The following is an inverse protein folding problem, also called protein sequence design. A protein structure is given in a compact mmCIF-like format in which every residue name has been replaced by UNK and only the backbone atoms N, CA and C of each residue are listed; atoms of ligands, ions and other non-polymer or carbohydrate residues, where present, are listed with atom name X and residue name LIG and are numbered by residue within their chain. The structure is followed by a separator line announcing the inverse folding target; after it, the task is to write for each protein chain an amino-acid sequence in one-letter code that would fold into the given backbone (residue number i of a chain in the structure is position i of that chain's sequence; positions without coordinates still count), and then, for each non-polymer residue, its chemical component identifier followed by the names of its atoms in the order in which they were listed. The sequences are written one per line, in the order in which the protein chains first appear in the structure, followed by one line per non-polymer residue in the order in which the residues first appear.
data_IF_861212500951
#
_entry.id   IF_861212500951
#
_cell.length_a   1.000
_cell.length_b   1.000
_cell.length_c   1.000
_cell.angle_alpha   90.00
_cell.angle_beta   90.00
_cell.angle_gamma   90.00
#
_symmetry.space_group_name_H-M   'P 1'
#
loop_
_entity.id
_entity.type
_entity.pdbx_description
1 polymer ?
#
# COMPACT_ATOMS: atom_id res chain seq x y z
N UNK A 1 -3.24 15.77 -1.14
CA UNK A 1 -4.39 14.77 -1.07
C UNK A 1 -4.96 14.94 -2.90
N UNK A 2 -5.35 15.83 -3.51
CA UNK A 2 -5.41 15.80 -4.82
C UNK A 2 -4.38 14.70 -5.25
N UNK A 3 -3.02 15.19 -5.29
CA UNK A 3 -1.66 14.40 -6.01
C UNK A 3 -2.06 12.55 -5.66
N UNK A 4 -2.25 12.40 -4.51
CA UNK A 4 -2.69 10.94 -4.26
C UNK A 4 -3.62 10.14 -4.63
N UNK A 5 -4.78 11.21 -5.43
CA UNK A 5 -6.26 10.64 -5.90
C UNK A 5 -5.47 10.64 -7.57
N UNK A 6 -4.55 11.58 -8.09
CA UNK A 6 -4.65 11.80 -9.60
C UNK A 6 -3.40 10.47 -9.51
N UNK A 7 -2.76 10.25 -8.82
CA UNK A 7 -1.40 9.24 -9.36
C UNK A 7 -2.28 8.46 -9.48
N UNK A 8 -3.36 7.76 -8.70
CA UNK A 8 -3.86 6.59 -8.79
C UNK A 8 -4.96 6.59 -9.46
N UNK A 9 -5.83 7.49 -10.51
CA UNK A 9 -6.35 7.30 -11.43
C UNK A 9 -5.84 7.01 -12.35
N UNK A 10 -4.53 7.69 -12.34
CA UNK A 10 -3.59 7.23 -13.26
C UNK A 10 -2.92 5.96 -13.64
N UNK A 11 -2.82 5.83 -12.51
CA UNK A 11 -1.69 3.78 -12.52
C UNK A 11 -3.25 2.93 -12.39
N UNK A 12 -4.72 3.33 -12.29
CA UNK A 12 -5.99 2.25 -12.28
C UNK A 12 -6.47 2.62 -14.09
N UNK A 13 -5.85 3.91 -15.00
CA UNK A 13 -6.46 4.01 -16.54
C UNK A 13 -5.00 3.29 -17.32
N UNK A 14 -3.68 3.02 -16.53
CA UNK A 14 -2.66 2.27 -17.11
C UNK A 14 -3.34 1.17 -17.07
N UNK A 15 -3.52 0.55 -16.14
CA UNK A 15 -3.57 -0.78 -15.44
C UNK A 15 -4.87 -1.37 -16.34
N UNK A 16 -6.17 -0.45 -16.80
CA UNK A 16 -6.97 -0.99 -17.65
C UNK A 16 -6.28 -1.11 -19.08
N UNK A 17 -5.33 -0.63 -19.78
CA UNK A 17 -4.63 -0.47 -20.49
C UNK A 17 -3.27 -1.53 -20.95
N UNK A 18 -3.54 -2.25 -19.87
CA UNK A 18 -2.87 -3.74 -19.83
C UNK A 18 -1.31 -3.30 -19.66
N UNK A 19 -0.67 -2.41 -19.08
CA UNK A 19 0.44 -1.80 -19.20
C UNK A 19 0.79 -2.71 -17.97
N UNK A 20 0.20 -3.16 -16.83
CA UNK A 20 1.04 -3.92 -15.86
C UNK A 20 0.18 -4.61 -15.25
N UNK A 21 -0.35 -5.47 -14.81
CA UNK A 21 -1.74 -6.89 -13.92
C UNK A 21 -1.43 -6.36 -12.33
N UNK A 22 -2.18 -5.47 -12.29
CA UNK A 22 -2.74 -5.19 -10.96
C UNK A 22 -4.04 -5.27 -10.60
N UNK A 23 -4.68 -6.66 -9.98
CA UNK A 23 -6.05 -6.50 -9.91
C UNK A 23 -6.61 -6.12 -8.61
N UNK A 24 -6.45 -5.36 -7.80
CA UNK A 24 -6.38 -4.53 -6.54
C UNK A 24 -6.48 -2.80 -6.90
N UNK A 25 -5.80 -2.22 -7.44
CA UNK A 25 -5.89 -1.07 -7.78
C UNK A 25 -6.88 -0.28 -8.09
N UNK A 26 -7.81 -0.81 -8.71
CA UNK A 26 -9.16 -0.50 -9.16
C UNK A 26 -9.85 -0.50 -7.81
N UNK A 27 -9.86 -1.21 -6.85
CA UNK A 27 -10.54 -1.11 -5.94
C UNK A 27 -10.64 0.16 -5.33
N UNK A 28 -9.22 0.94 -5.32
CA UNK A 28 -9.15 2.24 -4.54
C UNK A 28 -9.62 3.29 -5.23
N UNK A 29 -10.27 2.81 -6.30
CA UNK A 29 -10.50 4.51 -7.15
C UNK A 29 -11.95 3.93 -7.30
N UNK A 30 -12.84 5.62 -7.55
CA UNK A 30 -13.95 5.35 -8.10
C UNK A 30 -14.77 5.51 -9.09
N UNK A 31 -13.39 6.23 -10.23
CA UNK A 31 -13.61 7.09 -10.77
C UNK A 31 -12.04 6.65 -12.12
N UNK A 32 -12.40 6.33 -13.45
CA UNK A 32 -10.79 6.63 -14.18
C UNK A 32 -11.17 7.57 -15.47
N UNK A 33 -9.88 8.11 -15.51
CA UNK A 33 -9.91 9.09 -16.67
C UNK A 33 -8.73 8.60 -17.44
N UNK A 34 -9.03 9.28 -18.89
CA UNK A 34 -8.35 9.45 -19.65
C UNK A 34 -6.86 9.70 -20.07
N UNK A 35 -5.37 8.68 -20.29
CA UNK A 35 -4.50 9.54 -19.90
C UNK A 35 -4.10 9.62 -21.20
N UNK A 36 -3.24 10.30 -21.90
CA UNK A 36 -1.78 10.13 -22.83
C UNK A 36 -1.38 8.78 -22.96
N UNK A 37 -1.22 8.59 -23.99
CA UNK A 37 -0.02 6.88 -24.13
C UNK A 37 1.22 7.55 -23.16
N UNK A 38 2.07 8.49 -23.38
CA UNK A 38 3.19 9.10 -22.46
C UNK A 38 3.24 8.90 -21.27
N UNK A 39 1.84 9.29 -20.49
CA UNK A 39 1.57 9.74 -19.36
C UNK A 39 1.66 7.74 -18.90
N UNK A 40 0.83 7.02 -19.79
CA UNK A 40 0.94 5.71 -19.28
C UNK A 40 1.89 4.82 -19.31
N UNK A 41 2.78 5.23 -20.20
CA UNK A 41 4.21 4.56 -20.17
C UNK A 41 5.57 5.05 -19.05
N UNK A 42 5.30 6.36 -18.79
CA UNK A 42 6.18 7.02 -17.16
C UNK A 42 5.48 5.60 -16.08
N UNK A 43 4.25 5.75 -15.89
CA UNK A 43 3.55 5.14 -15.18
C UNK A 43 3.57 3.77 -15.19
N UNK A 44 3.77 3.03 -16.26
CA UNK A 44 4.50 1.78 -16.15
C UNK A 44 5.73 1.44 -15.99
N UNK A 45 6.93 2.58 -16.22
CA UNK A 45 8.31 2.29 -16.15
C UNK A 45 8.70 2.50 -14.51
N UNK A 46 7.63 3.43 -13.61
CA UNK A 46 7.44 3.76 -12.18
C UNK A 46 7.11 2.26 -11.46
N UNK A 47 6.15 1.56 -11.84
CA UNK A 47 5.27 0.67 -11.76
C UNK A 47 6.34 -0.87 -11.34
N UNK A 48 7.08 -0.87 -12.47
CA UNK A 48 7.67 -1.69 -12.82
C UNK A 48 8.99 -1.15 -11.98
N UNK A 49 9.95 -0.61 -11.96
CA UNK A 49 11.24 0.33 -11.23
C UNK A 49 11.02 -0.42 -9.94
N UNK A 50 9.68 0.43 -9.14
CA UNK A 50 9.61 0.00 -7.93
C UNK A 50 9.33 -1.58 -7.51
N UNK A 51 8.73 -2.36 -8.41
CA UNK A 51 8.66 -4.00 -8.24
C UNK A 51 9.19 -4.86 -8.44
N UNK A 52 10.51 -3.95 -9.36
CA UNK A 52 11.98 -4.87 -9.49
C UNK A 52 12.88 -5.15 -8.35
N UNK A 53 12.75 -3.42 -7.83
CA UNK A 53 13.54 -3.38 -6.48
C UNK A 53 12.85 -4.14 -5.05
N UNK A 54 11.88 -4.41 -4.70
CA UNK A 54 11.33 -5.22 -4.08
C UNK A 54 11.42 -6.36 -4.35
N UNK A 55 11.28 -6.96 -5.46
CA UNK A 55 11.72 -8.60 -5.95
C UNK A 55 13.06 -8.72 -5.95
N UNK A 56 14.33 -7.70 -5.85
CA UNK A 56 15.47 -8.08 -5.56
C UNK A 56 15.69 -7.87 -4.21
N UNK A 57 15.17 -7.00 -3.25
CA UNK A 57 14.81 -6.93 -1.66
C UNK A 57 14.74 -8.28 -1.08
N UNK A 58 13.46 -8.64 -1.58
CA UNK A 58 13.34 -9.86 -0.85
C UNK A 58 14.10 -11.03 -1.23
N UNK A 59 14.41 -11.09 -2.57
CA UNK A 59 15.54 -12.08 -2.87
C UNK A 59 16.61 -11.98 -2.07
N UNK A 60 17.16 -10.53 -1.77
CA UNK A 60 18.57 -10.80 -1.47
C UNK A 60 18.34 -11.71 0.61
N UNK A 61 17.60 -10.57 0.75
CA UNK A 61 17.29 -10.98 2.37
C UNK A 61 15.81 -12.35 2.28
N UNK A 62 15.76 -13.26 1.84
CA UNK A 62 15.39 -14.50 1.92
C UNK A 62 15.07 -15.16 2.66
N UNK A 63 16.26 -15.11 3.26
CA UNK A 63 16.52 -15.87 5.08
C UNK A 63 16.39 -15.26 6.18
N UNK A 64 16.02 -13.67 6.13
CA UNK A 64 15.87 -12.78 7.30
C UNK A 64 14.27 -12.17 7.01
N UNK A 65 13.80 -12.15 8.24
CA UNK A 65 12.70 -10.70 8.30
C UNK A 65 13.11 -9.78 8.54
N UNK A 66 12.45 -8.90 7.26
CA UNK A 66 12.54 -7.80 6.91
C UNK A 66 11.51 -6.73 6.67
N UNK A 67 11.34 -5.28 6.90
CA UNK A 67 10.83 -4.25 6.59
C UNK A 67 10.47 -3.66 5.67
N UNK A 68 9.58 -3.34 5.21
CA UNK A 68 9.18 -2.51 3.70
C UNK A 68 8.35 -1.45 4.68
N UNK A 69 8.76 -0.06 4.60
CA UNK A 69 8.13 1.30 4.67
C UNK A 69 8.51 1.79 3.81
N UNK A 70 6.94 2.31 3.27
CA UNK A 70 6.56 3.11 1.83
C UNK A 70 5.96 4.20 2.65
N UNK A 71 6.57 5.81 2.36
CA UNK A 71 6.57 7.43 3.43
C UNK A 71 5.59 7.63 2.05
N UNK A 72 4.69 8.37 2.47
CA UNK A 72 3.75 8.81 1.05
C UNK A 72 2.94 7.62 0.28
N UNK A 73 2.37 6.64 1.07
CA UNK A 73 2.46 5.60 0.35
C UNK A 73 1.02 5.74 -0.58
N UNK A 74 -0.04 6.46 -0.03
CA UNK A 74 -0.93 6.94 -1.13
C UNK A 74 -1.91 6.36 -0.96
N UNK A 75 -2.59 5.43 -2.16
CA UNK A 75 -3.45 4.28 -2.22
C UNK A 75 -2.98 3.29 -3.06
N UNK A 76 -1.70 3.04 -2.97
CA UNK A 76 -1.08 2.21 -3.86
C UNK A 76 -1.35 0.62 -3.25
N UNK A 77 -1.30 0.05 -4.14
CA UNK A 77 -1.71 -1.56 -3.98
C UNK A 77 -0.33 -2.63 -4.17
N UNK A 78 0.92 -2.44 -4.11
CA UNK A 78 1.97 -2.84 -3.98
C UNK A 78 1.88 -3.89 -2.92
N UNK A 79 1.26 -3.63 -1.87
CA UNK A 79 1.12 -5.11 -0.33
C UNK A 79 0.24 -5.76 -0.91
N UNK A 80 -0.94 -5.31 -1.81
CA UNK A 80 -1.80 -6.90 -1.95
C UNK A 80 -1.16 -7.85 -3.12
N UNK A 81 -0.62 -6.59 -3.91
CA UNK A 81 0.16 -7.29 -5.35
C UNK A 81 0.96 -8.75 -5.02
N UNK A 82 1.72 -8.20 -3.99
CA UNK A 82 3.44 -9.16 -3.32
C UNK A 82 2.11 -10.33 -2.48
N UNK A 83 1.62 -9.84 -2.09
CA UNK A 83 0.46 -10.83 -1.17
C UNK A 83 0.07 -11.75 -2.00
N UNK A 84 -0.78 -11.60 -2.81
CA UNK A 84 -1.63 -12.25 -4.19
C UNK A 84 -0.34 -13.52 -4.47
N UNK A 85 1.25 -13.01 -4.67
CA UNK A 85 2.13 -13.62 -5.72
C UNK A 85 2.85 -14.44 -4.65
N UNK A 86 2.92 -14.42 -3.59
CA UNK A 86 3.49 -14.75 -2.61
C UNK A 86 2.56 -14.94 -0.89
N UNK A 87 1.94 -16.25 -0.68
CA UNK A 87 0.70 -15.93 0.40
C UNK A 87 1.48 -16.34 1.85
N UNK A 88 1.98 -16.26 1.87
CA UNK A 88 3.22 -16.53 3.28
C UNK A 88 4.06 -15.48 3.66
N UNK A 89 4.02 -14.03 2.30
CA UNK A 89 4.79 -13.01 2.86
C UNK A 89 4.37 -12.01 4.28
N UNK A 90 3.79 -12.49 5.12
CA UNK A 90 3.73 -11.81 5.77
C UNK A 90 4.36 -12.38 7.45
N UNK A 91 4.73 -13.52 7.59
CA UNK A 91 5.53 -14.26 7.83
C UNK A 91 6.87 -13.98 7.89
N UNK A 92 7.39 -13.22 6.65
CA UNK A 92 8.80 -12.43 6.78
C UNK A 92 8.55 -11.23 6.12
N UNK A 93 7.66 -10.89 6.20
CA UNK A 93 7.91 -9.03 5.47
C UNK A 93 6.98 -8.31 6.32
N UNK A 94 7.18 -7.30 7.05
CA UNK A 94 6.04 -6.60 7.85
C UNK A 94 5.91 -4.90 6.68
N UNK A 95 5.08 -5.09 6.00
CA UNK A 95 4.65 -3.94 4.95
C UNK A 95 4.01 -2.74 5.72
N UNK A 96 4.50 -1.69 5.46
CA UNK A 96 4.46 -0.42 6.36
C UNK A 96 4.10 0.98 5.63
N UNK A 97 2.83 0.83 5.32
CA UNK A 97 2.65 2.52 5.05
C UNK A 97 2.37 3.15 5.96
N UNK A 98 2.54 4.50 5.50
CA UNK A 98 2.85 5.83 6.51
C UNK A 98 2.16 7.09 5.27
N UNK A 99 0.91 7.12 5.40
CA UNK A 99 0.21 8.38 4.89
C UNK A 99 -0.30 9.58 6.21
N UNK A 100 -1.00 10.76 5.18
CA UNK A 100 -1.34 11.32 6.29
C UNK A 100 -2.80 11.26 6.67
N UNK A 101 -3.78 11.60 7.91
CA UNK A 101 -4.73 11.09 8.61
C UNK A 101 -5.86 10.96 7.70
N UNK A 102 -6.40 11.96 6.35
CA UNK A 102 -7.04 11.82 5.32
C UNK A 102 -6.86 10.41 4.39
N UNK A 103 -5.56 10.32 4.00
CA UNK A 103 -5.54 9.43 3.23
C UNK A 103 -5.66 8.28 3.86
N UNK A 104 -4.92 7.91 4.84
CA UNK A 104 -5.37 6.98 5.80
C UNK A 104 -6.71 6.47 5.90
N UNK A 105 -7.80 7.58 6.25
CA UNK A 105 -8.94 6.90 6.82
C UNK A 105 -9.70 6.71 5.51
N UNK A 106 -9.63 7.21 4.38
CA UNK A 106 -9.95 6.77 3.22
C UNK A 106 -9.69 5.81 2.86
N UNK A 107 -8.41 5.22 2.66
CA UNK A 107 -7.71 3.53 2.25
C UNK A 107 -8.17 2.59 3.30
N UNK A 108 -8.30 3.00 4.68
CA UNK A 108 -8.66 2.04 5.77
C UNK A 108 -10.17 1.41 5.70
N UNK A 109 -11.24 2.96 4.94
CA UNK A 109 -12.34 2.57 4.72
C UNK A 109 -12.23 1.35 3.53
N UNK A 110 -12.19 1.64 2.30
CA UNK A 110 -11.91 0.84 1.44
C UNK A 110 -11.62 -0.50 1.63
N UNK A 111 -9.97 -0.45 2.41
CA UNK A 111 -9.55 -2.10 2.70
C UNK A 111 -11.16 -2.84 3.62
N UNK A 112 -11.52 -2.49 4.43
CA UNK A 112 -12.59 -2.78 5.26
C UNK A 112 -13.83 -2.94 4.66
N UNK A 113 -13.96 -2.18 3.74
CA UNK A 113 -15.40 -2.72 2.44
C UNK A 113 -15.31 -3.45 1.43
N UNK A 114 -14.13 -3.47 1.20
CA UNK A 114 -13.77 -4.23 -0.03
C UNK A 114 -13.45 -6.09 0.53
N UNK A 115 -14.20 -6.79 0.07
CA UNK A 115 -13.59 -8.19 0.44
C UNK A 115 -12.42 -8.59 -0.16
N UNK A 116 -11.82 -8.53 -1.00
CA UNK A 116 -10.48 -8.48 -2.01
C UNK A 116 -9.59 -8.46 -1.34
N UNK A 117 -9.87 -6.94 -0.46
CA UNK A 117 -8.75 -6.05 0.29
C UNK A 117 -8.52 -6.52 1.81
N UNK A 118 -10.28 -7.05 2.12
CA UNK A 118 -9.98 -7.26 3.82
C UNK A 118 -9.60 -8.77 3.93
N UNK A 119 -9.60 -9.77 3.06
CA UNK A 119 -9.24 -10.70 2.66
C UNK A 119 -7.30 -10.97 3.35
N UNK A 120 -6.67 -10.25 2.94
CA UNK A 120 -5.49 -10.28 2.41
C UNK A 120 -4.68 -9.89 3.35
N UNK A 121 -5.94 -8.65 4.40
CA UNK A 121 -4.90 -8.09 5.49
C UNK A 121 -5.97 -8.64 7.01
N UNK A 122 -5.02 -9.92 6.89
CA UNK A 122 -5.67 -11.07 8.33
C UNK A 122 -5.85 -9.76 9.17
N UNK A 123 -6.95 -9.65 9.94
CA UNK A 123 -7.36 -9.25 11.34
C UNK A 123 -6.70 -9.91 12.19
N UNK A 124 -5.68 -9.53 13.21
CA UNK A 124 -5.65 -9.60 14.27
C UNK A 124 -7.19 -9.52 14.48
N UNK A 125 -7.73 -10.39 15.53
CA UNK A 125 -9.15 -9.77 16.23
C UNK A 125 -8.55 -9.48 17.48
N UNK A 126 -7.93 -7.94 17.30
CA UNK A 126 -7.70 -7.27 18.14
C UNK A 126 -8.75 -5.79 17.89
N UNK A 127 -9.78 -5.79 18.53
CA UNK A 127 -10.76 -5.35 18.83
C UNK A 127 -9.67 -3.42 19.49
N UNK A 128 -9.72 -2.93 18.90
CA UNK A 128 -9.03 -1.35 19.53
C UNK A 128 -7.83 -1.31 20.13
N UNK A 129 -6.78 -1.20 19.28
CA UNK A 129 -5.62 -0.57 19.53
C UNK A 129 -5.89 0.63 19.67
N UNK A 130 -6.21 1.47 21.21
CA UNK A 130 -6.73 2.42 21.82
C UNK A 130 -5.35 3.37 21.73
N UNK A 131 -3.97 3.19 21.44
CA UNK A 131 -2.78 3.98 21.44
C UNK A 131 -2.31 4.42 19.89
N UNK A 132 -2.93 3.88 18.88
CA UNK A 132 -2.66 4.41 17.63
C UNK A 132 -3.93 5.15 16.44
N UNK A 133 -3.26 5.87 15.60
CA UNK A 133 -4.72 6.97 15.03
C UNK A 133 -5.85 6.10 14.81
N UNK A 134 -6.90 7.04 14.92
CA UNK A 134 -8.44 6.79 15.05
C UNK A 134 -8.61 5.67 13.25
N UNK A 135 -7.77 5.51 12.95
CA UNK A 135 -7.89 4.80 11.44
C UNK A 135 -6.92 4.26 11.02
N UNK A 136 -5.75 4.15 11.89
CA UNK A 136 -4.67 2.57 11.65
C UNK A 136 -5.26 1.52 11.20
N UNK A 137 -4.76 0.66 10.62
CA UNK A 137 -4.76 -0.84 10.11
C UNK A 137 -3.44 -1.45 10.77
N UNK A 138 -3.53 -2.49 11.68
CA UNK A 138 -2.40 -3.40 12.01
C UNK A 138 -3.02 -5.02 11.78
N UNK A 139 -1.82 -5.57 11.25
CA UNK A 139 -2.19 -6.93 10.67
C UNK A 139 -0.64 -7.84 10.94
N UNK A 140 -0.86 -9.10 11.41
CA UNK A 140 0.23 -9.71 10.52
C UNK A 140 0.67 -9.32 9.56
N UNK A 141 1.84 -8.93 9.18
CA UNK A 141 2.63 -8.53 7.82
C UNK A 141 2.43 -6.92 7.43
N UNK A 142 0.88 -6.34 7.46
CA UNK A 142 0.88 -5.08 7.39
C UNK A 142 0.37 -4.25 7.97
N UNK A 143 0.52 -2.85 8.16
CA UNK A 143 0.92 -2.04 8.69
C UNK A 143 0.44 -0.57 8.09
N UNK A 144 -0.68 0.53 8.09
CA UNK A 144 -1.03 1.40 7.49
C UNK A 144 -1.36 2.36 8.53
N UNK A 145 -0.42 3.34 8.63
CA UNK A 145 -0.13 4.54 9.61
C UNK A 145 -0.38 5.75 9.20
N UNK A 146 -1.29 6.19 9.99
CA UNK A 146 -1.23 7.99 10.94
C UNK A 146 -0.29 8.47 10.70
N UNK A 147 0.56 9.19 9.95
CA UNK A 147 1.18 10.32 10.46
C UNK A 147 2.39 11.27 9.28
N UNK A 148 2.34 12.09 9.87
CA UNK A 148 2.92 13.65 9.03
C UNK A 148 4.70 13.06 8.97
N UNK A 149 5.12 12.97 7.75
CA UNK A 149 6.80 12.36 7.36
C UNK A 149 7.33 13.27 7.69
N UNK A 150 6.71 14.49 7.91
CA UNK A 150 8.02 15.50 8.33
C UNK A 150 7.95 15.40 10.08
N UNK A 151 7.55 14.98 10.92
CA UNK A 151 7.56 14.40 12.37
C UNK A 151 8.00 13.16 12.29
N UNK A 152 9.75 12.78 12.53
CA UNK A 152 10.45 12.03 12.61
C UNK A 152 10.12 11.08 14.00
N UNK A 153 9.74 12.27 14.85
CA UNK A 153 9.31 11.49 16.19
C UNK A 153 8.78 10.84 16.93
N UNK A 154 7.27 11.04 16.06
CA UNK A 154 6.05 10.25 15.67
C UNK A 154 6.24 8.98 14.64
N UNK A 155 6.99 9.56 13.78
CA UNK A 155 7.36 8.19 13.07
C UNK A 155 8.42 7.06 13.77
N UNK A 156 9.16 7.36 14.55
CA UNK A 156 9.63 6.57 15.33
C UNK A 156 9.29 5.96 16.49
N UNK A 157 8.23 6.42 16.97
CA UNK A 157 7.11 5.94 18.67
C UNK A 157 6.27 4.67 17.84
N UNK A 158 5.47 5.51 16.73
CA UNK A 158 5.14 4.74 15.90
C UNK A 158 5.56 3.14 15.41
N UNK A 159 6.55 3.13 14.85
CA UNK A 159 7.64 2.26 14.43
C UNK A 159 8.40 0.96 15.71
N UNK A 160 8.21 1.74 16.75
CA UNK A 160 9.20 1.49 18.20
C UNK A 160 7.73 0.11 18.79
N UNK A 161 6.14 0.27 18.10
CA UNK A 161 5.17 -0.33 18.49
C UNK A 161 4.93 -1.87 17.94
#
# INVERSE_FOLDING_TARGET
METATDALTTKVFAQSKNYFTDDFVRLFARNQKKMFPIINRGTWARVYAVRQILKRFLAQYADSKVNIVSLGAGYDSTYFWLKQAQPDLDTKVDYIEIDFAQVVKRKSTLIRDKEELRALVTPRETQRCTTLGAHDIESDGYKLLEADVRDGAIITDKLSQ
#
